data_IF_972957283789
#
_entry.id   IF_972957283789
#
_cell.length_a   1.000
_cell.length_b   1.000
_cell.length_c   1.000
_cell.angle_alpha   90.00
_cell.angle_beta   90.00
_cell.angle_gamma   90.00
#
_symmetry.space_group_name_H-M   'P 1'
#
loop_
_entity.id
_entity.type
_entity.pdbx_description
1 polymer ?
#
# COMPACT_ATOMS: atom_id res chain seq x y z
N UNK A 1 -12.60 52.21 -33.56
CA UNK A 1 -11.47 51.68 -33.55
C UNK A 1 -11.53 50.23 -33.03
N UNK A 2 -11.53 49.68 -33.36
CA UNK A 2 -12.18 47.89 -33.39
C UNK A 2 -10.62 47.25 -33.06
N UNK A 3 -10.48 47.07 -31.88
CA UNK A 3 -9.03 45.94 -31.21
C UNK A 3 -9.50 44.64 -31.12
N UNK A 4 -8.89 43.80 -31.93
CA UNK A 4 -9.42 42.49 -31.92
C UNK A 4 -7.88 41.70 -31.09
N UNK A 5 -8.72 41.36 -30.42
CA UNK A 5 -8.03 40.27 -29.25
C UNK A 5 -7.59 39.16 -30.15
N UNK A 6 -6.49 38.61 -30.20
CA UNK A 6 -5.57 37.28 -31.13
C UNK A 6 -5.77 36.24 -29.80
N UNK A 7 -6.88 34.96 -30.19
CA UNK A 7 -6.63 33.94 -29.82
C UNK A 7 -5.45 33.53 -30.01
N UNK A 8 -4.36 33.06 -29.21
CA UNK A 8 -3.56 32.01 -29.22
C UNK A 8 -3.46 31.05 -28.53
N UNK A 9 -3.84 29.67 -28.98
CA UNK A 9 -3.70 28.72 -27.93
C UNK A 9 -2.40 28.41 -27.41
N UNK A 10 -2.51 28.43 -25.49
CA UNK A 10 -1.39 27.55 -25.02
C UNK A 10 -1.39 25.94 -25.26
N UNK A 11 -0.37 26.25 -26.40
CA UNK A 11 0.22 24.41 -26.02
C UNK A 11 0.98 23.84 -25.18
N UNK A 12 0.57 23.50 -24.10
CA UNK A 12 1.62 22.79 -23.19
C UNK A 12 2.37 21.96 -23.95
N UNK A 13 3.95 22.30 -24.64
CA UNK A 13 4.29 21.07 -25.15
C UNK A 13 5.22 20.45 -24.25
N UNK A 14 5.47 19.76 -23.62
CA UNK A 14 5.84 19.05 -22.05
C UNK A 14 7.04 18.04 -23.03
N UNK A 15 8.50 18.93 -22.91
CA UNK A 15 9.53 17.97 -23.47
C UNK A 15 9.73 17.20 -22.25
N UNK A 16 9.38 16.16 -22.70
CA UNK A 16 10.45 15.09 -22.04
C UNK A 16 11.59 14.84 -22.41
N UNK A 17 12.81 15.66 -22.01
CA UNK A 17 13.51 15.34 -21.61
C UNK A 17 14.38 13.96 -20.81
N UNK A 18 14.97 13.00 -21.79
CA UNK A 18 15.28 11.97 -21.33
C UNK A 18 16.49 12.29 -20.72
N UNK A 19 16.42 12.47 -19.54
CA UNK A 19 18.25 12.85 -18.48
C UNK A 19 18.24 11.49 -18.28
N UNK A 20 19.35 10.97 -17.94
CA UNK A 20 20.08 9.61 -17.83
C UNK A 20 19.99 9.86 -16.45
N UNK A 21 19.22 8.88 -15.70
CA UNK A 21 18.47 9.45 -14.00
C UNK A 21 19.95 8.82 -13.31
N UNK A 22 20.71 9.51 -12.63
CA UNK A 22 21.22 9.16 -11.83
C UNK A 22 20.37 9.25 -10.45
N UNK A 23 20.90 8.08 -10.18
CA UNK A 23 19.96 7.52 -8.98
C UNK A 23 20.12 8.62 -7.99
N UNK A 24 18.58 8.95 -7.84
CA UNK A 24 18.38 10.38 -6.55
C UNK A 24 18.44 9.74 -5.43
N UNK A 25 19.86 9.70 -4.82
CA UNK A 25 19.92 9.08 -3.59
C UNK A 25 20.53 10.18 -3.00
N UNK A 26 20.49 9.77 -1.56
CA UNK A 26 21.33 11.25 -0.91
C UNK A 26 23.18 10.90 -1.13
N UNK A 27 23.38 12.55 -0.90
CA UNK A 27 24.96 12.50 -1.62
C UNK A 27 25.36 13.29 -0.53
N UNK A 28 26.48 12.90 0.33
CA UNK A 28 27.30 13.44 1.20
C UNK A 28 29.02 13.81 0.75
N UNK A 29 28.87 15.36 0.92
CA UNK A 29 30.24 15.97 -0.01
C UNK A 29 31.21 16.10 1.10
N UNK A 30 32.24 15.39 1.30
CA UNK A 30 33.14 15.13 2.70
C UNK A 30 34.08 16.66 2.37
N UNK A 31 34.02 17.19 1.80
CA UNK A 31 34.46 18.76 1.83
C UNK A 31 33.74 19.55 1.59
N UNK A 32 32.89 19.61 2.11
CA UNK A 32 31.46 20.46 2.37
C UNK A 32 30.81 20.13 3.91
N UNK A 33 30.92 18.75 3.81
CA UNK A 33 29.98 18.21 5.46
C UNK A 33 28.81 18.13 4.62
N UNK A 34 28.36 18.58 3.96
CA UNK A 34 26.62 18.91 3.01
C UNK A 34 26.20 17.14 2.54
N UNK A 35 24.90 17.10 2.85
CA UNK A 35 24.23 15.99 2.99
C UNK A 35 23.17 16.72 1.53
N UNK A 36 22.96 16.27 0.83
CA UNK A 36 22.09 16.27 -0.67
C UNK A 36 20.72 15.37 -0.56
N UNK A 37 20.02 15.57 0.14
CA UNK A 37 18.89 14.67 -0.07
C UNK A 37 17.86 14.76 -1.83
N UNK A 38 17.94 13.86 -2.26
CA UNK A 38 17.24 14.29 -3.65
C UNK A 38 15.56 14.49 -3.12
N UNK A 39 14.79 13.23 -2.10
CA UNK A 39 13.51 13.37 -1.90
C UNK A 39 13.26 13.56 -0.56
N UNK A 40 12.91 14.22 0.55
CA UNK A 40 12.80 14.07 2.11
C UNK A 40 10.94 13.98 2.44
N UNK A 41 10.38 13.64 2.59
CA UNK A 41 9.58 13.71 3.52
C UNK A 41 9.80 13.80 5.36
N UNK A 42 8.84 14.74 5.54
CA UNK A 42 8.61 15.45 6.90
C UNK A 42 7.69 14.66 7.44
N UNK A 43 7.13 14.21 8.54
CA UNK A 43 6.06 13.92 9.14
C UNK A 43 5.91 13.32 11.21
N UNK A 44 5.12 13.71 11.17
CA UNK A 44 5.04 12.64 13.15
C UNK A 44 4.38 11.30 12.95
N UNK A 45 3.84 10.96 11.55
CA UNK A 45 3.19 9.75 11.52
C UNK A 45 2.10 9.36 12.19
N UNK A 46 1.67 10.79 12.62
CA UNK A 46 -0.32 10.48 13.33
C UNK A 46 -0.93 10.98 12.01
N UNK A 47 -0.83 11.82 10.90
CA UNK A 47 -2.24 12.43 10.19
C UNK A 47 -2.31 13.31 11.24
N UNK A 48 -2.48 13.72 12.06
CA UNK A 48 -3.08 14.91 13.18
C UNK A 48 -2.28 16.60 12.92
N UNK A 49 -1.13 16.32 12.07
CA UNK A 49 -0.28 17.93 12.55
C UNK A 49 -0.16 17.58 10.59
N UNK A 50 0.40 18.65 10.22
CA UNK A 50 1.03 18.77 8.53
C UNK A 50 2.36 18.11 8.33
N UNK A 51 2.57 17.61 7.30
CA UNK A 51 4.03 17.05 7.04
C UNK A 51 4.21 17.98 5.52
N UNK A 52 5.81 17.37 5.39
CA UNK A 52 6.12 18.39 4.48
C UNK A 52 7.29 17.51 3.17
N UNK A 53 6.48 17.85 2.43
CA UNK A 53 7.71 17.02 0.77
C UNK A 53 8.67 17.67 0.47
N UNK A 54 9.23 17.35 0.59
CA UNK A 54 10.69 18.72 -0.29
C UNK A 54 11.60 17.69 -1.15
N UNK A 55 12.18 18.21 -2.19
CA UNK A 55 13.06 17.91 -2.65
C UNK A 55 15.02 18.66 -3.04
N UNK A 56 15.69 18.19 -3.28
CA UNK A 56 17.10 18.84 -3.35
C UNK A 56 17.45 19.92 -1.94
N UNK A 57 16.64 18.71 -1.05
CA UNK A 57 17.62 19.26 0.43
C UNK A 57 18.70 19.24 0.53
N UNK A 58 19.25 20.28 1.09
CA UNK A 58 20.64 20.48 1.60
C UNK A 58 20.86 20.83 2.87
N UNK A 59 21.48 19.46 4.01
CA UNK A 59 21.45 19.93 5.61
C UNK A 59 23.18 19.61 5.88
N UNK A 60 23.42 19.80 6.74
CA UNK A 60 24.67 19.46 7.52
C UNK A 60 24.06 18.54 8.62
N UNK A 61 24.97 17.25 9.03
CA UNK A 61 24.76 16.49 9.66
C UNK A 61 25.44 16.83 11.27
N UNK A 62 23.97 16.49 12.40
CA UNK A 62 24.69 17.51 13.56
C UNK A 62 25.15 15.44 14.46
N UNK A 63 24.34 15.29 15.34
CA UNK A 63 24.84 13.74 16.01
C UNK A 63 24.24 12.71 14.68
N UNK A 64 24.78 11.84 14.66
CA UNK A 64 25.31 10.20 14.11
C UNK A 64 24.56 9.71 15.15
N UNK A 65 23.39 8.75 14.91
CA UNK A 65 22.96 7.94 15.80
C UNK A 65 23.19 6.54 15.36
N UNK A 66 23.43 6.45 14.16
CA UNK A 66 23.41 5.36 13.31
C UNK A 66 24.11 5.79 12.18
N UNK A 67 25.47 4.79 11.78
CA UNK A 67 25.85 4.82 10.51
C UNK A 67 25.30 4.04 9.43
N UNK A 68 24.66 3.39 9.76
CA UNK A 68 23.81 2.18 8.80
C UNK A 68 24.57 1.09 8.71
N UNK A 69 24.25 0.02 7.94
CA UNK A 69 25.67 -0.85 6.94
C UNK A 69 25.97 -0.27 5.67
N UNK A 70 27.07 -0.78 5.41
CA UNK A 70 27.61 -1.14 4.30
C UNK A 70 27.07 -2.03 3.41
N UNK A 71 26.69 -0.97 1.87
CA UNK A 71 25.65 -1.40 1.37
C UNK A 71 26.40 -2.52 0.20
N UNK A 72 26.49 -4.06 0.28
CA UNK A 72 26.82 -4.71 -0.71
C UNK A 72 26.51 -4.32 -2.13
N UNK A 73 27.16 -4.15 -2.93
CA UNK A 73 27.08 -3.78 -4.55
C UNK A 73 26.21 -4.05 -5.28
N UNK A 74 24.89 -5.16 -4.86
CA UNK A 74 23.92 -5.44 -5.28
C UNK A 74 22.76 -3.90 -5.55
N UNK A 75 23.57 -3.43 -6.54
CA UNK A 75 22.92 -2.29 -7.46
C UNK A 75 21.42 -1.96 -6.33
N UNK A 76 20.79 -0.85 -6.80
CA UNK A 76 19.58 -0.27 -6.96
C UNK A 76 19.29 -0.72 -8.76
N UNK A 77 18.37 -2.13 -8.71
CA UNK A 77 18.57 -2.89 -10.62
C UNK A 77 17.62 -1.82 -11.42
N UNK A 78 18.13 -1.24 -12.10
CA UNK A 78 17.43 -0.54 -12.58
C UNK A 78 16.33 -1.17 -13.44
N UNK A 79 15.34 -0.76 -13.63
CA UNK A 79 14.49 0.91 -13.16
C UNK A 79 14.05 0.39 -11.52
N UNK A 80 14.86 0.21 -10.47
CA UNK A 80 14.27 1.25 -9.06
C UNK A 80 14.10 2.03 -9.03
N UNK A 81 13.01 2.28 -8.55
CA UNK A 81 12.25 4.12 -8.06
C UNK A 81 13.67 4.69 -7.28
N UNK A 82 13.96 6.24 -7.71
CA UNK A 82 14.26 7.12 -6.50
C UNK A 82 13.61 6.76 -5.13
N UNK A 83 14.87 7.01 -4.38
CA UNK A 83 14.79 6.65 -2.67
C UNK A 83 14.25 7.67 -1.86
N UNK A 84 13.15 7.84 -0.94
CA UNK A 84 12.54 9.15 -0.38
C UNK A 84 13.34 8.93 1.18
N UNK A 85 13.85 9.70 1.77
CA UNK A 85 14.35 10.00 2.68
C UNK A 85 13.39 10.45 3.79
N UNK A 86 13.04 10.15 5.34
CA UNK A 86 12.41 10.40 6.11
C UNK A 86 12.36 11.46 7.63
N UNK A 87 12.53 12.43 7.34
CA UNK A 87 12.57 13.08 8.85
C UNK A 87 10.89 13.02 9.97
N UNK A 88 11.58 12.48 10.84
CA UNK A 88 10.88 12.64 12.04
C UNK A 88 10.68 13.48 12.68
N UNK A 89 9.50 14.03 12.82
CA UNK A 89 9.63 15.33 13.22
C UNK A 89 9.36 15.35 15.12
N UNK A 90 8.74 14.30 15.78
CA UNK A 90 8.30 13.64 16.83
C UNK A 90 9.70 13.77 17.35
N UNK A 91 10.76 12.99 16.87
CA UNK A 91 11.92 12.46 17.54
C UNK A 91 13.14 13.15 16.86
N UNK A 92 12.60 14.31 15.96
CA UNK A 92 13.97 15.16 15.11
C UNK A 92 15.09 14.58 14.84
N UNK A 93 14.95 12.85 13.97
CA UNK A 93 15.32 12.25 13.35
C UNK A 93 15.36 12.28 12.02
N UNK A 94 16.63 12.51 10.90
CA UNK A 94 16.61 11.94 9.70
C UNK A 94 17.08 10.69 9.63
N UNK A 95 16.25 10.01 9.18
CA UNK A 95 16.84 8.54 8.67
C UNK A 95 16.59 8.87 6.81
N UNK A 96 18.02 8.16 6.42
CA UNK A 96 18.53 8.15 5.35
C UNK A 96 18.44 6.78 4.70
N UNK A 97 17.43 6.28 3.57
CA UNK A 97 17.49 5.16 3.25
C UNK A 97 18.41 4.36 2.55
N UNK A 98 19.15 5.51 1.65
CA UNK A 98 20.61 5.19 1.20
C UNK A 98 21.37 6.53 0.77
N UNK A 99 22.39 6.65 1.37
CA UNK A 99 23.49 7.55 1.30
C UNK A 99 25.24 7.44 0.40
N UNK A 100 25.18 7.97 -0.19
CA UNK A 100 26.56 7.37 -0.65
C UNK A 100 27.97 8.99 -1.06
N UNK A 101 29.22 8.68 -1.17
CA UNK A 101 30.07 10.21 -1.81
C UNK A 101 29.78 10.46 -3.03
N UNK A 102 30.27 11.21 -3.29
CA UNK A 102 29.87 11.46 -5.09
C UNK A 102 31.04 10.52 -5.72
N UNK A 103 32.45 10.08 -5.44
CA UNK A 103 33.05 8.98 -5.69
C UNK A 103 32.48 7.74 -5.41
N UNK A 104 31.40 7.50 -5.39
CA UNK A 104 31.01 6.14 -4.36
C UNK A 104 32.31 5.46 -3.23
N UNK A 105 32.41 5.80 -2.64
CA UNK A 105 33.98 5.44 -2.25
C UNK A 105 33.49 4.74 -1.13
N UNK A 106 31.99 5.57 -0.90
CA UNK A 106 31.10 4.92 0.89
C UNK A 106 29.90 4.89 0.03
N UNK A 107 28.93 4.02 0.17
CA UNK A 107 27.82 3.48 0.31
C UNK A 107 26.93 3.22 1.67
N UNK A 108 26.36 3.75 2.26
CA UNK A 108 25.29 3.29 3.22
C UNK A 108 24.22 3.14 3.14
N UNK A 109 23.40 2.37 3.81
CA UNK A 109 21.77 2.37 4.07
C UNK A 109 21.64 2.52 5.43
N UNK A 110 20.47 2.81 5.95
CA UNK A 110 19.33 3.00 7.21
C UNK A 110 20.40 3.87 7.68
N UNK A 111 21.12 5.47 7.05
CA UNK A 111 21.67 5.96 8.35
C UNK A 111 20.75 6.92 8.82
N UNK A 112 20.86 7.24 10.03
CA UNK A 112 20.32 8.02 10.91
C UNK A 112 20.95 8.87 11.69
N UNK A 113 20.82 9.80 11.68
CA UNK A 113 21.19 11.34 12.73
C UNK A 113 20.01 12.55 12.88
N UNK A 114 20.57 12.85 13.68
CA UNK A 114 20.10 14.55 14.09
C UNK A 114 20.82 15.37 13.04
N UNK A 115 19.41 16.79 12.69
CA UNK A 115 20.16 17.66 11.64
C UNK A 115 20.59 18.62 12.65
N UNK A 116 22.03 19.39 12.64
CA UNK A 116 22.52 20.96 12.43
C UNK A 116 21.39 22.06 12.19
N UNK A 117 21.64 22.20 10.78
CA UNK A 117 21.08 22.73 9.83
C UNK A 117 20.40 22.45 8.49
N UNK A 118 19.25 22.96 8.21
CA UNK A 118 18.90 23.15 7.13
C UNK A 118 19.45 23.78 5.84
N UNK A 119 20.48 23.82 4.97
CA UNK A 119 21.05 24.73 4.58
C UNK A 119 20.61 25.01 2.78
N UNK A 120 19.74 24.40 2.23
CA UNK A 120 18.89 25.04 1.22
C UNK A 120 17.67 24.06 0.67
N UNK A 121 17.00 24.21 0.37
CA UNK A 121 15.61 23.55 -0.47
C UNK A 121 15.61 23.79 -1.42
N UNK A 122 15.28 22.91 -2.62
CA UNK A 122 14.88 23.15 -4.06
C UNK A 122 13.57 23.50 -4.13
N UNK A 123 12.78 22.44 -4.07
CA UNK A 123 11.08 22.46 -3.60
C UNK A 123 10.57 21.79 -2.32
N UNK A 124 9.50 22.62 -1.49
CA UNK A 124 8.61 21.76 -0.78
C UNK A 124 7.05 22.76 -0.97
N UNK A 125 6.24 21.34 -0.17
CA UNK A 125 5.03 21.88 -0.27
C UNK A 125 4.75 21.04 1.09
N UNK A 126 3.74 21.59 1.79
CA UNK A 126 2.98 21.45 3.27
C UNK A 126 1.98 20.19 2.53
N UNK A 127 1.76 18.75 3.21
CA UNK A 127 0.65 18.24 3.19
C UNK A 127 -0.13 18.65 4.24
N UNK A 128 -0.64 18.81 4.14
CA UNK A 128 -2.46 19.07 5.30
C UNK A 128 -2.53 17.95 6.28
N UNK A 129 -2.85 18.07 7.30
CA UNK A 129 -3.37 17.38 8.00
C UNK A 129 -4.31 16.52 8.05
N UNK A 130 -4.18 15.02 8.31
CA UNK A 130 -5.63 14.01 7.65
C UNK A 130 -5.53 13.52 5.72
N UNK A 131 -4.32 14.29 5.59
CA UNK A 131 -4.34 14.14 3.74
C UNK A 131 -3.19 12.74 3.89
N UNK A 132 -2.90 11.83 3.02
CA UNK A 132 -1.81 10.85 3.04
C UNK A 132 -0.66 11.53 2.63
N UNK A 133 0.13 11.14 3.43
CA UNK A 133 1.53 11.42 2.87
C UNK A 133 2.76 10.57 2.58
N UNK A 134 2.29 8.92 2.82
CA UNK A 134 2.91 7.62 2.38
C UNK A 134 3.30 7.85 1.06
N UNK A 135 4.62 7.99 0.56
CA UNK A 135 4.73 8.21 -0.74
C UNK A 135 5.28 6.50 -1.55
N UNK A 136 4.21 6.53 -2.57
CA UNK A 136 4.09 5.30 -3.88
C UNK A 136 5.00 5.76 -4.66
N UNK A 137 6.07 5.21 -5.28
CA UNK A 137 6.96 5.33 -6.32
C UNK A 137 6.65 4.48 -7.34
N UNK A 138 6.55 4.85 -8.42
CA UNK A 138 5.40 4.09 -9.56
C UNK A 138 7.08 3.85 -10.30
N UNK A 139 6.77 2.63 -10.91
CA UNK A 139 7.56 1.56 -12.13
C UNK A 139 6.65 1.10 -12.71
N UNK A 140 6.04 1.76 -13.88
CA UNK A 140 4.96 1.53 -14.51
C UNK A 140 5.31 1.27 -15.85
N UNK A 141 5.75 0.04 -16.16
CA UNK A 141 6.28 -0.43 -17.61
C UNK A 141 5.56 -0.07 -18.75
N UNK A 142 6.23 0.05 -19.91
CA UNK A 142 5.17 0.17 -21.25
C UNK A 142 4.78 -0.40 -21.93
N UNK A 143 4.66 -1.72 -21.71
CA UNK A 143 4.15 -2.39 -21.93
C UNK A 143 2.30 -2.69 -21.12
N UNK A 144 2.16 -1.80 -20.08
CA UNK A 144 0.77 -1.39 -20.06
C UNK A 144 0.10 -1.07 -20.95
N UNK A 145 -0.95 -1.16 -20.91
CA UNK A 145 -1.92 0.50 -21.95
C UNK A 145 -1.82 1.69 -21.05
N UNK A 146 -2.21 2.36 -22.05
CA UNK A 146 -2.00 3.95 -21.54
C UNK A 146 -3.27 4.36 -20.71
N UNK A 147 -4.58 3.22 -21.51
CA UNK A 147 -5.76 3.51 -20.53
C UNK A 147 -5.72 3.13 -18.88
N UNK A 148 -5.11 1.79 -19.10
CA UNK A 148 -4.49 1.20 -17.37
C UNK A 148 -4.33 1.77 -16.66
N UNK A 149 -2.77 2.75 -17.49
CA UNK A 149 -1.89 3.23 -16.56
C UNK A 149 -3.13 5.13 -15.78
N UNK A 150 -3.77 5.07 -16.76
CA UNK A 150 -4.76 6.61 -16.40
C UNK A 150 -5.84 5.98 -15.22
N UNK A 151 -6.59 4.87 -15.32
CA UNK A 151 -7.18 4.15 -14.50
C UNK A 151 -6.33 3.94 -12.89
N UNK A 152 -4.77 3.35 -13.11
CA UNK A 152 -4.12 3.04 -12.01
C UNK A 152 -3.64 4.73 -10.87
N UNK A 153 -3.92 5.41 -11.85
CA UNK A 153 -3.40 6.68 -11.42
C UNK A 153 -4.66 7.15 -10.47
N UNK A 154 -6.14 6.98 -10.98
CA UNK A 154 -7.20 7.79 -10.44
C UNK A 154 -7.69 6.57 -9.05
N UNK A 155 -7.26 5.51 -9.34
CA UNK A 155 -7.97 4.38 -8.25
C UNK A 155 -6.31 4.63 -6.72
N UNK A 156 -5.28 5.15 -6.89
CA UNK A 156 -4.39 4.76 -5.99
C UNK A 156 -5.14 6.96 -5.59
N UNK A 157 -5.36 7.33 -6.45
CA UNK A 157 -6.16 8.71 -6.02
C UNK A 157 -7.16 8.81 -5.11
N UNK A 158 -8.15 7.67 -5.42
CA UNK A 158 -9.29 7.53 -4.73
C UNK A 158 -8.75 6.99 -3.23
N UNK A 159 -8.27 6.00 -3.23
CA UNK A 159 -7.38 4.98 -2.08
C UNK A 159 -6.71 5.70 -1.25
N UNK A 160 -6.31 6.68 -1.55
CA UNK A 160 -5.21 8.16 -0.72
C UNK A 160 -6.33 8.83 0.32
N UNK A 161 -7.16 9.27 -0.57
CA UNK A 161 -8.37 9.81 -0.12
C UNK A 161 -8.79 9.01 0.67
N UNK A 162 -9.67 8.24 0.20
CA UNK A 162 -10.44 7.75 1.42
C UNK A 162 -9.93 6.55 2.48
N UNK A 163 -8.63 6.03 2.16
CA UNK A 163 -7.76 5.25 3.14
C UNK A 163 -6.49 5.99 3.41
N UNK A 164 -6.25 7.08 4.19
CA UNK A 164 -4.95 7.49 4.37
C UNK A 164 -4.10 6.90 4.40
N UNK A 165 -3.03 6.50 4.56
CA UNK A 165 -1.39 6.16 5.27
C UNK A 165 -0.76 7.07 5.53
N UNK A 166 -0.57 7.26 6.74
CA UNK A 166 0.67 7.89 7.07
C UNK A 166 2.25 7.57 7.26
N UNK A 167 2.70 8.54 6.69
CA UNK A 167 4.33 8.24 6.89
C UNK A 167 5.10 7.78 8.49
N UNK A 168 5.83 7.39 8.60
CA UNK A 168 6.58 7.35 10.20
C UNK A 168 7.49 6.35 9.41
N UNK A 169 8.40 6.62 10.91
CA UNK A 169 9.84 6.24 10.88
C UNK A 169 10.76 4.76 10.32
N UNK A 170 9.57 3.68 9.95
CA UNK A 170 9.69 2.90 9.50
C UNK A 170 8.96 2.45 8.28
N UNK A 171 7.86 2.61 7.92
CA UNK A 171 7.00 2.94 7.13
C UNK A 171 6.29 4.23 6.68
N UNK A 172 7.08 4.61 5.30
CA UNK A 172 6.95 6.11 4.76
C UNK A 172 6.81 6.28 2.99
N UNK A 173 7.57 5.09 2.52
CA UNK A 173 6.95 4.87 1.09
C UNK A 173 7.44 3.33 0.74
N UNK A 174 6.69 2.81 -0.51
CA UNK A 174 6.96 2.09 -1.21
C UNK A 174 7.21 1.96 -2.77
N UNK A 175 8.35 1.47 -2.99
CA UNK A 175 7.99 0.95 -4.62
C UNK A 175 6.76 0.31 -5.31
N UNK A 176 6.31 0.92 -6.32
CA UNK A 176 5.88 0.22 -7.45
C UNK A 176 5.83 -0.38 -8.39
N UNK A 177 6.25 -1.82 -8.44
CA UNK A 177 6.39 -2.68 -9.97
C UNK A 177 4.88 -2.72 -10.54
N UNK A 178 4.75 -2.15 -11.92
CA UNK A 178 3.34 -2.90 -12.62
C UNK A 178 3.96 -2.99 -14.04
N UNK A 179 3.15 -4.10 -14.74
CA UNK A 179 4.00 -4.88 -16.00
C UNK A 179 3.18 -5.63 -16.58
N UNK A 180 3.02 -5.91 -17.71
CA UNK A 180 1.93 -6.70 -18.23
C UNK A 180 2.33 -7.95 -18.56
N UNK A 181 2.18 -9.27 -17.85
CA UNK A 181 2.59 -10.48 -17.63
C UNK A 181 2.96 -11.14 -18.95
N UNK A 182 2.96 -10.96 -20.34
CA UNK A 182 3.96 -11.29 -21.17
C UNK A 182 4.90 -10.66 -21.58
N UNK A 183 5.60 -9.49 -21.06
CA UNK A 183 6.51 -8.66 -21.24
C UNK A 183 7.75 -9.10 -20.06
N UNK A 184 8.91 -8.53 -20.07
CA UNK A 184 9.47 -9.04 -19.45
C UNK A 184 9.47 -8.42 -17.70
N UNK A 185 9.74 -8.89 -16.99
CA UNK A 185 9.41 -8.35 -15.49
C UNK A 185 10.70 -7.12 -15.34
N UNK A 186 9.93 -6.21 -14.88
CA UNK A 186 10.81 -4.96 -14.43
C UNK A 186 11.88 -5.81 -13.87
N UNK A 187 12.29 -6.03 -12.85
CA UNK A 187 13.34 -7.01 -12.42
C UNK A 187 13.27 -8.84 -11.95
N UNK A 188 14.38 -9.30 -11.94
CA UNK A 188 14.53 -10.99 -12.19
C UNK A 188 13.60 -11.45 -10.92
N UNK A 189 13.30 -10.95 -10.04
CA UNK A 189 12.86 -11.29 -8.51
C UNK A 189 11.70 -10.80 -8.24
N UNK A 190 10.77 -10.11 -9.34
CA UNK A 190 9.60 -9.44 -8.84
C UNK A 190 8.47 -9.69 -9.73
N UNK A 191 7.10 -10.39 -9.00
CA UNK A 191 6.92 -11.22 -9.82
C UNK A 191 5.79 -11.34 -9.00
N UNK A 192 4.15 -12.06 -9.89
CA UNK A 192 2.69 -11.89 -8.97
C UNK A 192 2.00 -10.64 -8.72
N UNK A 193 0.85 -10.75 -8.20
CA UNK A 193 0.61 -9.68 -7.48
C UNK A 193 0.72 -9.68 -5.89
N UNK A 194 1.66 -8.77 -5.25
CA UNK A 194 1.91 -8.92 -3.66
C UNK A 194 2.47 -7.82 -3.13
N UNK A 195 2.19 -7.54 -2.14
CA UNK A 195 3.14 -6.85 -0.87
C UNK A 195 4.19 -8.06 -0.70
N UNK A 196 5.59 -7.56 -2.09
CA UNK A 196 6.83 -8.77 -1.35
C UNK A 196 7.88 -7.59 -0.68
N UNK A 197 8.96 -8.63 -0.20
CA UNK A 197 9.98 -8.26 0.22
C UNK A 197 11.09 -9.51 1.09
N UNK A 198 12.02 -8.91 1.04
CA UNK A 198 13.38 -10.11 1.17
C UNK A 198 13.78 -10.28 -0.12
N UNK A 199 14.81 -11.75 0.08
CA UNK A 199 15.47 -12.22 -0.94
C UNK A 199 16.32 -11.45 -1.54
N UNK A 200 16.10 -11.60 -2.39
CA UNK A 200 16.82 -10.94 -3.67
C UNK A 200 16.78 -9.75 -3.81
N UNK A 201 15.86 -9.30 -3.45
CA UNK A 201 14.96 -7.54 -3.51
C UNK A 201 15.66 -7.01 -2.54
N UNK A 202 16.85 -7.48 -1.13
CA UNK A 202 17.33 -7.20 -0.59
C UNK A 202 16.36 -6.57 1.02
N UNK A 203 16.46 -5.71 2.03
CA UNK A 203 15.99 -5.38 2.84
C UNK A 203 14.24 -4.43 2.61
N UNK A 204 14.27 -4.10 1.73
CA UNK A 204 12.72 -3.36 1.35
C UNK A 204 12.05 -4.30 0.86
N UNK A 205 10.57 -3.98 0.89
CA UNK A 205 9.44 -4.22 0.66
C UNK A 205 8.98 -3.32 -0.61
N UNK A 206 8.29 -3.70 -1.59
CA UNK A 206 7.32 -3.74 -2.83
C UNK A 206 6.27 -4.08 -2.92
N UNK A 207 5.21 -3.63 -3.54
CA UNK A 207 4.22 -3.48 -4.34
C UNK A 207 4.60 -4.36 -5.67
N UNK A 208 4.36 -5.23 -6.31
CA UNK A 208 3.95 -6.13 -7.58
C UNK A 208 2.62 -5.85 -7.79
N UNK A 209 2.50 -5.36 -9.30
CA UNK A 209 1.33 -5.64 -9.97
C UNK A 209 1.82 -5.98 -11.01
N UNK A 210 1.71 -7.86 -11.22
CA UNK A 210 1.72 -8.38 -12.90
C UNK A 210 0.07 -8.56 -13.20
N UNK A 211 -0.15 -8.08 -14.16
CA UNK A 211 -1.54 -7.64 -14.45
C UNK A 211 -1.34 -8.74 -16.02
N UNK A 212 -2.01 -9.62 -15.73
CA UNK A 212 -2.52 -10.48 -17.16
C UNK A 212 -3.21 -10.16 -17.97
N UNK A 213 -2.31 -10.57 -19.72
CA UNK A 213 -2.28 -9.94 -20.64
C UNK A 213 -3.56 -10.79 -20.95
N UNK A 214 -3.99 -11.34 -20.75
CA UNK A 214 -5.65 -12.18 -21.12
C UNK A 214 -6.57 -10.91 -20.63
N UNK A 215 -6.56 -10.59 -19.46
CA UNK A 215 -6.66 -9.64 -18.55
C UNK A 215 -7.22 -8.24 -19.11
N UNK A 216 -6.49 -8.10 -19.75
CA UNK A 216 -6.29 -6.51 -20.82
C UNK A 216 -7.08 -6.86 -22.47
N UNK A 217 -6.73 -8.42 -22.64
CA UNK A 217 -7.38 -8.56 -24.11
C UNK A 217 -9.21 -8.65 -23.77
N UNK A 218 -9.29 -9.11 -22.57
CA UNK A 218 -10.70 -9.59 -22.59
C UNK A 218 -11.50 -8.35 -21.72
N UNK A 219 -10.45 -7.19 -21.27
CA UNK A 219 -11.25 -6.24 -20.40
C UNK A 219 -12.00 -7.01 -18.63
N UNK A 220 -10.80 -8.04 -18.84
CA UNK A 220 -11.26 -8.34 -17.48
C UNK A 220 -11.37 -7.58 -16.20
N UNK A 221 -11.92 -7.20 -15.09
CA UNK A 221 -12.09 -6.59 -13.86
C UNK A 221 -10.95 -6.53 -13.05
N UNK A 222 -10.16 -7.79 -13.21
CA UNK A 222 -9.20 -8.24 -12.35
C UNK A 222 -8.22 -7.51 -12.20
N UNK A 223 -7.93 -6.80 -13.75
CA UNK A 223 -6.65 -5.68 -13.65
C UNK A 223 -6.90 -4.45 -12.98
N UNK A 224 -7.99 -4.07 -12.72
CA UNK A 224 -8.19 -2.97 -11.82
C UNK A 224 -8.55 -3.41 -10.28
N UNK A 225 -8.73 -4.23 -9.68
CA UNK A 225 -9.59 -4.98 -8.83
C UNK A 225 -8.39 -5.26 -7.77
N UNK A 226 -6.85 -5.73 -8.74
CA UNK A 226 -5.74 -6.36 -7.76
C UNK A 226 -5.04 -4.87 -7.20
N UNK A 227 -5.31 -3.61 -7.74
CA UNK A 227 -4.58 -2.02 -7.09
C UNK A 227 -5.05 -2.30 -5.66
N UNK A 228 -6.40 -2.11 -5.27
CA UNK A 228 -7.02 -2.09 -4.21
C UNK A 228 -6.69 -3.14 -2.95
N UNK A 229 -6.57 -4.21 -3.68
CA UNK A 229 -6.06 -5.60 -3.06
C UNK A 229 -5.04 -5.63 -2.19
N UNK A 230 -3.82 -4.78 -2.92
CA UNK A 230 -2.48 -5.04 -2.63
C UNK A 230 -2.46 -3.27 -1.84
N UNK A 231 -3.08 -2.19 -2.12
CA UNK A 231 -2.90 -1.04 -1.47
C UNK A 231 -3.49 -1.48 -0.07
N UNK A 232 -4.41 -1.74 -0.04
CA UNK A 232 -5.08 -2.50 1.62
C UNK A 232 -3.90 -3.24 2.06
N UNK A 233 -3.48 -4.08 1.56
CA UNK A 233 -1.96 -4.91 2.34
C UNK A 233 -1.25 -3.76 2.72
N UNK A 234 -0.92 -2.76 2.15
CA UNK A 234 -0.09 -1.52 2.68
C UNK A 234 -0.66 -1.09 3.61
N UNK A 235 -1.62 -0.75 3.95
CA UNK A 235 -2.46 -0.21 5.16
C UNK A 235 -2.54 -1.11 6.30
N UNK A 236 -2.55 -2.12 6.24
CA UNK A 236 -2.79 -3.00 6.80
C UNK A 236 -1.35 -3.76 7.86
N UNK A 237 -0.18 -3.82 6.67
CA UNK A 237 0.90 -4.02 7.74
C UNK A 237 1.34 -2.73 8.20
N UNK A 238 0.73 -1.38 7.71
CA UNK A 238 1.14 -0.12 8.52
C UNK A 238 0.54 0.00 10.02
N UNK A 239 -0.56 -0.90 10.23
CA UNK A 239 -0.98 -0.95 11.62
C UNK A 239 -0.74 -2.77 12.31
N UNK A 240 -0.32 -3.72 11.89
CA UNK A 240 -0.47 -4.61 12.53
C UNK A 240 0.65 -6.09 11.56
N UNK A 241 0.77 -7.03 12.30
CA UNK A 241 1.92 -8.00 12.12
C UNK A 241 1.36 -9.54 12.10
N UNK A 242 0.61 -9.41 11.00
CA UNK A 242 -0.31 -10.65 10.94
C UNK A 242 0.18 -11.47 9.96
N UNK A 243 1.56 -11.44 9.62
CA UNK A 243 2.22 -12.11 8.11
C UNK A 243 2.27 -14.11 8.46
N UNK A 244 1.21 -14.42 7.38
CA UNK A 244 1.11 -15.66 8.00
C UNK A 244 -0.35 -16.20 8.34
N UNK A 245 -0.99 -15.28 8.69
CA UNK A 245 -2.50 -15.65 9.33
C UNK A 245 -3.16 -14.78 7.82
N UNK A 246 -3.67 -16.09 7.21
CA UNK A 246 -4.11 -15.76 5.82
C UNK A 246 -5.86 -15.19 5.89
N UNK A 247 -6.43 -15.51 6.11
CA UNK A 247 -8.20 -15.24 6.22
C UNK A 247 -8.12 -13.77 6.77
N UNK A 248 -7.43 -13.23 7.92
CA UNK A 248 -7.83 -11.84 8.54
C UNK A 248 -7.11 -11.06 7.37
N UNK A 249 -6.27 -12.04 6.71
CA UNK A 249 -5.52 -10.71 5.39
C UNK A 249 -5.99 -10.85 4.55
N UNK A 250 -5.84 -11.89 3.59
CA UNK A 250 -6.43 -11.74 2.08
C UNK A 250 -8.12 -11.92 2.42
N UNK A 251 -8.82 -12.31 3.40
CA UNK A 251 -10.38 -11.83 3.41
C UNK A 251 -10.71 -10.47 3.59
N UNK A 252 -10.11 -9.88 4.13
CA UNK A 252 -10.55 -8.09 4.18
C UNK A 252 -9.93 -7.66 2.98
N UNK A 253 -8.86 -8.08 2.32
CA UNK A 253 -8.52 -7.29 1.32
C UNK A 253 -9.55 -7.39 0.01
N UNK A 254 -9.80 -8.89 -0.41
CA UNK A 254 -10.50 -9.54 -1.05
C UNK A 254 -12.11 -8.96 -1.31
N UNK A 255 -12.11 -8.16 0.24
CA UNK A 255 -13.79 -7.93 0.17
C UNK A 255 -13.38 -6.27 -0.15
N UNK A 256 -12.82 -5.73 0.04
CA UNK A 256 -12.34 -4.47 -0.40
C UNK A 256 -12.29 -4.39 -1.65
N UNK A 257 -11.63 -4.90 -2.36
CA UNK A 257 -11.48 -4.82 -3.83
C UNK A 257 -12.75 -5.27 -4.57
N UNK A 258 -13.88 -6.07 -3.85
CA UNK A 258 -15.08 -6.13 -4.20
C UNK A 258 -15.88 -5.01 -3.88
N UNK A 259 -15.92 -4.45 -2.93
CA UNK A 259 -16.69 -2.99 -2.87
C UNK A 259 -16.19 -2.51 -3.93
N UNK A 260 -14.53 -2.07 -3.81
CA UNK A 260 -14.18 -0.68 -4.57
C UNK A 260 -14.79 -1.37 -6.26
N UNK A 261 -14.82 -2.17 -6.37
CA UNK A 261 -14.79 -2.76 -7.93
C UNK A 261 -16.53 -1.86 -7.98
N UNK A 262 -17.49 -2.72 -7.41
CA UNK A 262 -18.77 -2.53 -7.23
C UNK A 262 -19.08 -0.78 -7.05
N UNK A 263 -18.58 -0.44 -6.50
CA UNK A 263 -18.78 1.27 -6.06
C UNK A 263 -18.14 1.91 -7.31
N UNK A 264 -16.99 1.57 -7.95
CA UNK A 264 -16.61 2.30 -8.80
C UNK A 264 -16.74 1.78 -10.50
N UNK A 265 -17.16 0.69 -10.65
CA UNK A 265 -17.64 -0.13 -11.98
C UNK A 265 -18.71 -0.75 -12.13
N UNK A 266 -19.51 -0.52 -10.70
CA UNK A 266 -20.96 -1.24 -10.97
C UNK A 266 -20.87 -3.06 -10.99
N UNK A 267 -19.58 -3.37 -10.86
CA UNK A 267 -19.48 -4.99 -11.11
C UNK A 267 -19.89 -5.57 -9.72
N UNK A 268 -20.43 -6.59 -9.50
CA UNK A 268 -20.76 -7.59 -8.78
C UNK A 268 -19.57 -9.05 -8.57
N UNK A 269 -18.43 -8.44 -8.12
CA UNK A 269 -17.40 -9.42 -7.95
C UNK A 269 -17.30 -10.55 -7.13
N UNK A 270 -17.88 -10.21 -6.47
CA UNK A 270 -18.48 -11.36 -5.14
C UNK A 270 -18.75 -12.45 -5.82
N UNK A 271 -19.63 -11.82 -6.78
CA UNK A 271 -20.15 -13.27 -7.63
C UNK A 271 -20.03 -13.81 -8.63
N UNK A 272 -18.64 -13.17 -8.97
CA UNK A 272 -18.01 -13.35 -10.84
C UNK A 272 -16.97 -14.22 -10.05
N UNK A 273 -16.18 -13.52 -9.45
CA UNK A 273 -14.93 -14.43 -8.72
C UNK A 273 -14.65 -15.50 -7.69
N UNK A 274 -15.18 -14.87 -5.98
CA UNK A 274 -15.35 -15.81 -5.41
C UNK A 274 -16.18 -16.55 -4.80
N UNK A 275 -17.51 -16.67 -5.07
CA UNK A 275 -19.22 -17.36 -4.80
C UNK A 275 -18.93 -18.18 -5.40
N UNK A 276 -18.00 -18.78 -6.82
CA UNK A 276 -18.25 -19.62 -7.67
C UNK A 276 -17.11 -20.65 -7.06
N UNK A 277 -16.16 -20.59 -6.30
CA UNK A 277 -15.03 -21.15 -5.75
C UNK A 277 -15.34 -22.01 -4.42
N UNK A 278 -16.33 -20.79 -3.61
CA UNK A 278 -16.88 -21.25 -2.27
C UNK A 278 -16.75 -22.58 -1.97
N UNK A 279 -15.93 -23.35 -1.22
CA UNK A 279 -15.62 -24.73 -0.48
C UNK A 279 -16.65 -25.09 0.66
N UNK A 280 -16.81 -25.88 0.77
CA UNK A 280 -17.60 -26.84 1.80
C UNK A 280 -16.63 -26.69 3.08
N UNK A 281 -15.58 -27.12 3.24
CA UNK A 281 -14.24 -27.05 4.05
C UNK A 281 -14.23 -25.98 5.16
N UNK A 282 -14.83 -24.31 4.08
CA UNK A 282 -14.63 -23.35 5.22
C UNK A 282 -16.11 -23.33 6.40
N UNK A 283 -16.98 -24.30 6.23
CA UNK A 283 -17.86 -24.77 7.41
C UNK A 283 -17.17 -25.91 8.45
N UNK A 284 -16.67 -26.38 7.63
CA UNK A 284 -16.16 -27.65 8.52
C UNK A 284 -14.95 -27.28 9.37
N UNK A 285 -13.67 -27.30 8.82
CA UNK A 285 -12.76 -26.14 9.45
C UNK A 285 -12.31 -25.26 9.31
N UNK A 286 -12.68 -23.99 9.37
CA UNK A 286 -12.25 -22.96 9.36
C UNK A 286 -11.22 -22.15 9.77
N UNK A 287 -10.49 -22.99 10.72
CA UNK A 287 -9.07 -22.64 10.84
C UNK A 287 -8.04 -22.87 9.93
N UNK A 288 -8.37 -23.82 8.97
CA UNK A 288 -7.73 -24.20 7.54
C UNK A 288 -7.25 -22.93 6.92
N UNK A 289 -7.99 -21.98 6.37
CA UNK A 289 -7.87 -20.49 6.24
C UNK A 289 -7.50 -19.53 7.20
N UNK A 290 -6.25 -19.87 8.35
CA UNK A 290 -5.66 -19.27 9.07
C UNK A 290 -4.21 -19.21 8.29
N UNK A 291 -3.96 -20.35 7.25
CA UNK A 291 -2.79 -20.40 6.30
C UNK A 291 -2.95 -20.91 5.12
N UNK A 292 -2.17 -20.40 4.41
CA UNK A 292 -2.17 -20.60 2.37
C UNK A 292 -1.95 -22.01 2.63
N UNK A 293 -0.99 -23.06 3.40
CA UNK A 293 -0.45 -24.15 3.09
C UNK A 293 -1.79 -25.14 3.54
N UNK A 294 -2.25 -24.88 4.57
CA UNK A 294 -3.69 -25.55 5.18
C UNK A 294 -4.65 -25.55 4.44
N UNK A 295 -5.48 -24.34 3.76
CA UNK A 295 -6.28 -23.88 3.25
C UNK A 295 -6.43 -24.70 1.43
N UNK A 296 -5.25 -24.09 0.58
CA UNK A 296 -4.56 -24.74 -0.49
C UNK A 296 -5.35 -23.95 -1.57
N UNK A 297 -6.27 -25.09 -2.17
CA UNK A 297 -7.34 -24.71 -3.30
C UNK A 297 -8.89 -24.46 -2.54
N UNK A 298 -9.10 -24.95 -1.49
CA UNK A 298 -10.23 -24.70 -0.37
C UNK A 298 -10.76 -23.32 -0.77
N UNK A 299 -9.39 -22.55 -0.70
CA UNK A 299 -9.61 -21.03 -0.87
C UNK A 299 -9.06 -20.53 -2.31
N UNK A 300 -9.61 -20.79 -3.03
CA UNK A 300 -8.70 -20.33 -4.59
C UNK A 300 -9.66 -18.86 -4.56
N UNK A 301 -9.03 -17.70 -4.99
CA UNK A 301 -9.60 -16.40 -5.06
C UNK A 301 -9.94 -16.29 -3.97
N UNK A 302 -9.43 -16.27 -2.39
CA UNK A 302 -9.88 -16.12 -1.32
C UNK A 302 -11.02 -16.38 -0.90
N UNK A 303 -12.11 -17.43 -2.06
CA UNK A 303 -13.44 -17.54 -1.74
C UNK A 303 -13.65 -17.86 -0.13
N UNK A 304 -13.16 -18.89 0.46
CA UNK A 304 -13.41 -18.81 2.11
C UNK A 304 -13.24 -17.75 2.92
N UNK A 305 -11.75 -17.38 2.77
CA UNK A 305 -11.65 -16.04 3.50
C UNK A 305 -12.53 -14.50 3.31
N UNK A 306 -13.11 -14.67 2.51
CA UNK A 306 -14.17 -13.78 1.83
C UNK A 306 -15.28 -13.72 2.32
N UNK A 307 -15.78 -14.92 2.28
CA UNK A 307 -17.04 -15.79 3.46
C UNK A 307 -16.84 -15.62 4.73
N UNK A 308 -15.46 -15.84 5.41
CA UNK A 308 -15.42 -15.75 6.74
C UNK A 308 -15.88 -13.92 7.09
N UNK A 309 -14.90 -13.35 6.33
CA UNK A 309 -15.32 -11.76 6.01
C UNK A 309 -16.48 -11.30 6.25
N UNK A 310 -17.37 -11.64 5.25
CA UNK A 310 -18.86 -11.25 5.58
C UNK A 310 -19.52 -11.96 6.88
N UNK A 311 -19.30 -13.43 7.32
CA UNK A 311 -19.86 -13.89 7.90
C UNK A 311 -19.58 -12.62 9.39
N UNK A 312 -18.17 -12.39 9.39
CA UNK A 312 -18.43 -11.84 10.31
C UNK A 312 -18.87 -10.24 10.62
N UNK A 313 -18.74 -9.56 8.95
CA UNK A 313 -19.50 -8.34 8.83
C UNK A 313 -20.97 -9.00 9.36
N UNK A 314 -21.96 -9.76 9.25
CA UNK A 314 -23.37 -10.10 9.71
C UNK A 314 -23.55 -10.41 11.16
N UNK A 315 -22.37 -11.05 11.67
CA UNK A 315 -22.58 -11.31 13.16
C UNK A 315 -22.05 -9.65 14.11
N UNK A 316 -21.75 -9.01 13.60
CA UNK A 316 -21.49 -7.78 13.85
C UNK A 316 -22.77 -7.02 13.92
N UNK A 317 -23.25 -6.92 12.45
CA UNK A 317 -24.97 -6.26 12.52
C UNK A 317 -26.07 -6.86 13.00
N UNK A 318 -25.97 -8.13 13.58
CA UNK A 318 -26.86 -8.58 14.45
C UNK A 318 -26.04 -8.82 15.99
N UNK A 319 -25.23 -7.35 16.66
CA UNK A 319 -25.11 -7.02 17.61
C UNK A 319 -25.12 -5.81 17.69
N UNK A 320 -26.04 -5.28 16.16
CA UNK A 320 -26.61 -3.65 16.51
C UNK A 320 -25.84 -2.66 15.76
N UNK A 321 -24.31 -2.95 15.20
CA UNK A 321 -23.54 -2.28 14.42
C UNK A 321 -24.22 -2.53 13.05
N UNK A 322 -24.23 -0.75 12.72
CA UNK A 322 -24.58 -0.38 11.09
C UNK A 322 -23.65 -1.61 10.19
N UNK A 323 -23.87 -2.00 8.80
CA UNK A 323 -23.38 -2.55 7.70
C UNK A 323 -21.74 -1.79 7.70
N UNK A 324 -21.53 -0.35 7.54
CA UNK A 324 -20.73 0.58 7.37
C UNK A 324 -19.75 0.41 8.86
N UNK A 325 -20.21 0.16 9.99
CA UNK A 325 -19.74 0.30 11.21
C UNK A 325 -19.04 -1.26 11.36
N UNK A 326 -19.63 -2.54 11.25
CA UNK A 326 -18.85 -3.85 10.83
C UNK A 326 -18.18 -3.69 10.16
N UNK A 327 -18.39 -3.34 8.72
CA UNK A 327 -16.83 -3.40 7.98
C UNK A 327 -15.55 -2.52 8.28
N UNK A 328 -15.82 -1.52 8.40
CA UNK A 328 -14.95 -0.34 9.69
C UNK A 328 -14.35 -1.17 10.66
N UNK A 329 -14.81 -2.25 11.89
CA UNK A 329 -14.49 -2.65 12.64
C UNK A 329 -13.35 -3.74 12.25
N UNK A 330 -13.73 -4.81 11.14
CA UNK A 330 -13.20 -5.54 10.51
C UNK A 330 -11.99 -5.01 9.51
N UNK A 331 -11.80 -3.88 8.99
CA UNK A 331 -10.88 -3.56 7.65
C UNK A 331 -10.02 -2.10 8.67
N UNK A 332 -10.60 -1.45 9.40
CA UNK A 332 -9.84 -0.28 9.96
C UNK A 332 -9.69 -0.88 11.37
N UNK A 333 -10.54 -1.07 12.09
CA UNK A 333 -10.01 -1.11 13.72
C UNK A 333 -9.58 -1.80 14.14
N UNK A 334 -9.91 -2.97 13.88
CA UNK A 334 -9.22 -4.52 13.95
C UNK A 334 -6.97 -3.72 13.70
N UNK A 335 -7.34 -4.07 12.77
CA UNK A 335 -5.84 -3.46 11.96
C UNK A 335 -5.16 -2.32 13.09
N UNK A 336 -5.98 -1.76 13.29
CA UNK A 336 -5.56 -0.28 14.09
C UNK A 336 -5.11 -0.90 15.56
N UNK A 337 -5.86 -1.69 15.95
CA UNK A 337 -5.40 -1.89 17.38
C UNK A 337 -4.51 -2.93 17.70
N UNK A 338 -3.12 -2.82 16.60
CA UNK A 338 -2.34 -3.32 16.66
C UNK A 338 -2.12 -4.78 16.78
N UNK A 339 -2.76 -5.69 16.07
CA UNK A 339 -2.55 -7.22 16.39
C UNK A 339 -1.36 -7.96 15.74
N UNK A 340 -0.83 -9.09 16.14
CA UNK A 340 0.55 -9.69 15.57
C UNK A 340 0.03 -11.36 16.21
N UNK A 341 0.98 -11.95 15.55
CA UNK A 341 0.56 -13.49 15.60
C UNK A 341 0.59 -14.12 17.04
N UNK A 342 1.05 -13.29 18.20
CA UNK A 342 0.97 -13.56 20.15
C UNK A 342 -0.67 -13.18 20.25
N UNK A 343 -0.93 -12.11 19.48
CA UNK A 343 -1.93 -11.96 20.20
C UNK A 343 -3.47 -11.29 19.80
N UNK A 344 -3.54 -11.00 18.49
CA UNK A 344 -4.38 -11.59 17.22
C UNK A 344 -5.78 -12.14 17.78
N UNK A 345 -6.02 -13.08 18.48
CA UNK A 345 -6.91 -13.74 18.99
C UNK A 345 -7.23 -13.00 20.43
N UNK A 346 -7.50 -12.68 20.81
CA UNK A 346 -6.99 -11.42 21.76
C UNK A 346 -7.71 -10.24 21.51
N UNK A 347 -7.03 -9.73 20.98
CA UNK A 347 -7.86 -8.33 19.87
C UNK A 347 -9.00 -8.77 19.21
N UNK A 348 -8.53 -9.69 18.21
CA UNK A 348 -10.64 -9.83 17.74
C UNK A 348 -11.25 -9.87 19.20
N UNK A 349 -11.22 -11.02 20.15
CA UNK A 349 -12.06 -10.73 21.04
C UNK A 349 -12.89 -9.73 21.43
N UNK A 350 -11.73 -8.51 21.57
CA UNK A 350 -11.88 -7.26 22.34
C UNK A 350 -12.49 -6.61 21.14
N UNK A 351 -12.02 -6.44 19.58
CA UNK A 351 -12.93 -5.50 18.93
C UNK A 351 -14.08 -5.92 18.05
N UNK A 352 -14.38 -7.49 18.00
CA UNK A 352 -15.20 -8.35 17.49
C UNK A 352 -16.34 -8.49 18.70
N UNK A 353 -15.90 -8.64 20.13
CA UNK A 353 -16.74 -8.60 21.34
C UNK A 353 -17.21 -10.78 20.78
N UNK A 354 -16.42 -10.88 19.94
CA UNK A 354 -16.62 -12.17 19.98
C UNK A 354 -15.42 -13.18 19.72
N UNK A 355 -14.94 -14.44 20.47
CA UNK A 355 -14.21 -15.45 20.80
C UNK A 355 -14.01 -15.78 19.30
N UNK A 356 -12.35 -15.77 18.74
CA UNK A 356 -12.20 -16.50 17.39
C UNK A 356 -12.86 -18.37 17.51
N UNK A 357 -13.06 -19.02 18.86
CA UNK A 357 -13.24 -20.35 18.74
C UNK A 357 -15.16 -20.19 18.74
N UNK A 358 -16.04 -19.27 19.33
CA UNK A 358 -17.21 -19.10 18.70
C UNK A 358 -17.67 -18.66 17.67
N UNK A 359 -16.72 -17.45 16.99
CA UNK A 359 -17.29 -16.92 15.42
C UNK A 359 -16.91 -18.32 14.90
N UNK A 360 -15.52 -19.46 14.93
CA UNK A 360 -15.48 -20.58 14.72
C UNK A 360 -17.19 -21.54 14.07
N UNK A 361 -17.51 -21.90 16.13
CA UNK A 361 -18.55 -22.63 16.15
C UNK A 361 -19.51 -21.78 15.39
N UNK A 362 -19.88 -20.50 14.80
CA UNK A 362 -21.24 -20.20 14.48
C UNK A 362 -21.33 -20.38 12.82
N UNK A 363 -20.13 -20.16 12.35
CA UNK A 363 -20.08 -20.73 10.43
C UNK A 363 -20.23 -22.09 10.34
N UNK A 364 -20.26 -22.76 10.90
CA UNK A 364 -21.06 -24.30 10.79
C UNK A 364 -22.53 -24.38 10.75
N UNK A 365 -23.35 -23.65 10.80
CA UNK A 365 -24.69 -22.82 10.78
C UNK A 365 -25.11 -21.83 9.77
N UNK A 366 -23.94 -21.17 9.58
CA UNK A 366 -24.59 -20.44 8.26
C UNK A 366 -24.92 -21.08 6.73
N UNK A 367 -25.72 -20.47 5.92
CA UNK A 367 -25.65 -21.09 4.53
C UNK A 367 -24.49 -21.67 3.77
N UNK A 368 -24.03 -22.50 3.22
CA UNK A 368 -22.28 -22.39 2.13
C UNK A 368 -23.23 -21.70 0.86
N UNK A 369 -23.38 -20.13 1.16
CA UNK A 369 -23.79 -19.30 -0.22
C UNK A 369 -23.16 -18.02 0.47
N UNK A 370 -22.96 -17.19 -0.64
CA UNK A 370 -22.99 -15.91 -0.36
C UNK A 370 -24.08 -14.64 -0.62
N UNK A 371 -25.51 -15.69 -1.11
CA UNK A 371 -26.93 -15.05 -1.01
C UNK A 371 -26.98 -14.83 0.58
N UNK A 372 -27.51 -13.66 0.77
CA UNK A 372 -28.16 -12.87 2.07
C UNK A 372 -26.52 -12.58 2.37
N UNK A 373 -25.91 -12.42 2.62
CA UNK A 373 -24.19 -11.93 2.88
C UNK A 373 -23.97 -10.56 2.44
N UNK A 374 -24.09 -10.63 1.00
CA UNK A 374 -23.50 -9.40 0.34
C UNK A 374 -23.58 -7.98 1.29
N UNK A 375 -22.08 -7.09 0.70
CA UNK A 375 -22.69 -5.89 0.87
C UNK A 375 -23.78 -4.73 0.81
N UNK A 376 -24.49 -4.10 0.98
CA UNK A 376 -25.25 -2.88 0.22
C UNK A 376 -24.43 -2.42 -0.76
N UNK A 377 -25.24 -2.52 -2.04
CA UNK A 377 -24.09 -1.12 -3.23
C UNK A 377 -24.28 -0.11 -3.27
N UNK A 378 -25.33 0.61 -2.10
CA UNK A 378 -24.54 1.55 -0.82
C UNK A 378 -23.66 2.04 -0.53
N UNK A 379 -23.06 0.67 0.19
CA UNK A 379 -21.43 0.65 0.85
C UNK A 379 -20.46 1.27 0.47
N UNK A 380 -19.93 2.49 0.77
CA UNK A 380 -18.79 2.46 0.02
C UNK A 380 -17.63 2.69 0.76
N UNK A 381 -16.14 2.89 0.53
CA UNK A 381 -14.91 2.91 0.97
C UNK A 381 -15.01 4.34 1.73
N UNK A 382 -15.28 5.36 1.25
CA UNK A 382 -15.24 6.57 2.61
C UNK A 382 -16.13 6.40 3.22
N UNK A 383 -17.27 5.30 3.49
CA UNK A 383 -17.98 5.57 4.41
C UNK A 383 -17.33 4.67 5.50
N UNK A 384 -16.56 3.35 5.17
CA UNK A 384 -16.13 2.25 5.91
C UNK A 384 -14.92 3.17 6.74
N UNK A 385 -14.03 3.51 6.17
CA UNK A 385 -12.85 4.28 6.63
C UNK A 385 -13.35 6.28 7.16
N UNK A 386 -14.35 6.72 6.59
CA UNK A 386 -14.26 7.73 8.05
C UNK A 386 -13.94 8.09 9.51
N UNK A 387 -13.58 9.36 9.75
CA UNK A 387 -13.40 9.94 11.06
C UNK A 387 -14.76 9.89 11.75
N UNK A 388 -14.65 8.73 12.84
CA UNK A 388 -15.89 9.35 13.84
C UNK A 388 -14.69 9.42 15.08
#
# INVERSE_FOLDING_TARGET
MKHKLLNIPFVIIAHFFFTTVAHADAVYDPATGIITLSHVLAGDGSGKTESIYATNVQVTAGEILSMGKAWPPYIHPSPWPAEVDFYDMAAQELKISYIRTPDASIELNNAILKLDAVVGVGYSESIVAGVADYKFRYVLDESLPKEWRNEFEQIMNNLQRDIPIYAKTDWYSMPVFAWKSDAEAPLPFISGACICGGGDGGSYDWMSLEISAWEIENSDIHRYSVVPHEYFHVFQISHANLSGLKWLMEGPAATLESIYVQEHYGVDYFSQAQAPLLSGLVRESPSLYESYGASGEADDNYSGSVFLTLILADELQDQGFSEAEAFRKIMKDFFRAGPNLNNWETTFAEVFSLSVDSFYSKIANYNLSYEGLLPSKDLTISTIFANH
#
